data_IF_604185134682
#
_entry.id   IF_604185134682
#
_cell.length_a   1.000
_cell.length_b   1.000
_cell.length_c   1.000
_cell.angle_alpha   90.00
_cell.angle_beta   90.00
_cell.angle_gamma   90.00
#
_symmetry.space_group_name_H-M   'P 1'
#
loop_
_entity.id
_entity.type
_entity.pdbx_description
1 polymer ?
#
# COMPACT_ATOMS: atom_id res chain seq x y z
N UNK A 1 17.23 -4.75 20.70
CA UNK A 1 16.01 -3.47 20.59
C UNK A 1 15.88 -3.15 18.82
N UNK A 2 16.65 -3.15 17.67
CA UNK A 2 16.39 -3.70 16.50
C UNK A 2 15.59 -4.43 15.36
N UNK A 3 16.07 -5.62 15.69
CA UNK A 3 15.21 -6.82 15.53
C UNK A 3 13.48 -6.23 16.26
N UNK A 4 12.91 -5.82 17.26
CA UNK A 4 11.91 -5.48 17.23
C UNK A 4 11.09 -4.55 16.83
N UNK A 5 12.18 -3.63 16.42
CA UNK A 5 11.53 -2.32 15.74
C UNK A 5 11.15 -3.31 14.23
N UNK A 6 11.77 -3.15 13.85
CA UNK A 6 11.69 -4.15 12.52
C UNK A 6 10.60 -5.06 12.01
N UNK A 7 10.18 -5.75 13.61
CA UNK A 7 8.95 -6.73 13.65
C UNK A 7 7.69 -6.12 13.83
N UNK A 8 7.81 -4.84 14.53
CA UNK A 8 6.70 -3.80 14.20
C UNK A 8 6.92 -3.15 12.92
N UNK A 9 7.47 -2.85 12.67
CA UNK A 9 7.52 -2.45 10.68
C UNK A 9 6.53 -3.12 10.11
N UNK A 10 7.30 -4.02 10.10
CA UNK A 10 6.59 -5.19 9.30
C UNK A 10 5.20 -5.53 9.29
N UNK A 11 4.91 -5.35 10.81
CA UNK A 11 3.54 -6.11 11.21
C UNK A 11 2.44 -4.91 10.37
N UNK A 12 3.09 -3.02 10.87
CA UNK A 12 2.62 -2.01 10.58
C UNK A 12 2.09 -2.01 8.93
N UNK A 13 3.51 -2.62 8.44
CA UNK A 13 3.15 -2.09 6.67
C UNK A 13 2.42 -3.04 6.53
N UNK A 14 2.44 -4.21 6.69
CA UNK A 14 1.94 -5.21 5.88
C UNK A 14 0.34 -5.36 6.70
N UNK A 15 -0.13 -5.18 7.59
CA UNK A 15 -1.76 -3.94 8.07
C UNK A 15 -2.41 -2.84 7.29
N UNK A 16 -1.51 -2.26 6.69
CA UNK A 16 -1.49 -1.55 5.69
C UNK A 16 -1.95 -1.79 4.30
N UNK A 17 -1.31 -2.21 4.18
CA UNK A 17 -1.50 -3.16 2.73
C UNK A 17 -2.63 -3.98 2.72
N UNK A 18 -3.16 -4.57 3.62
CA UNK A 18 -4.09 -5.46 3.56
C UNK A 18 -5.60 -4.63 3.70
N UNK A 19 -5.75 -3.28 4.64
CA UNK A 19 -6.85 -2.52 4.29
C UNK A 19 -6.70 -1.76 3.04
N UNK A 20 -5.71 -1.50 2.64
CA UNK A 20 -5.99 -0.62 1.18
C UNK A 20 -6.48 -2.06 0.58
N UNK A 21 -6.01 -3.03 0.45
CA UNK A 21 -6.95 -4.22 -0.81
C UNK A 21 -8.20 -4.25 -0.20
N UNK A 22 -9.01 -4.14 0.75
CA UNK A 22 -9.87 -4.60 1.38
C UNK A 22 -10.71 -3.52 0.79
N UNK A 23 -9.81 -2.08 0.95
CA UNK A 23 -10.62 -0.91 0.16
C UNK A 23 -10.36 -0.69 -1.15
N UNK A 24 -9.60 -1.81 -2.01
CA UNK A 24 -9.75 -1.55 -3.27
C UNK A 24 -10.95 -2.55 -3.70
N UNK A 25 -10.83 -3.79 -3.16
CA UNK A 25 -11.80 -5.11 -3.46
C UNK A 25 -13.39 -4.08 -3.41
N UNK A 26 -13.42 -3.68 -1.89
CA UNK A 26 -14.90 -2.48 -1.87
C UNK A 26 -15.50 -1.86 -3.14
N UNK A 27 -14.47 -1.21 -3.42
CA UNK A 27 -14.56 -0.24 -4.73
C UNK A 27 -14.87 -1.02 -5.98
N UNK A 28 -13.98 -1.97 -6.14
CA UNK A 28 -14.33 -3.03 -7.62
C UNK A 28 -15.55 -3.64 -7.14
N UNK A 29 -15.77 -4.39 -6.35
CA UNK A 29 -17.15 -5.20 -6.19
C UNK A 29 -18.61 -4.06 -5.89
N UNK A 30 -18.84 -2.70 -5.52
CA UNK A 30 -19.93 -1.42 -5.35
C UNK A 30 -19.60 -1.32 -6.97
N UNK A 31 -18.89 -1.40 -7.68
CA UNK A 31 -19.03 -0.57 -9.06
C UNK A 31 -19.33 -1.47 -9.88
N UNK A 32 -18.53 -3.13 -9.70
CA UNK A 32 -19.37 -3.93 -10.50
C UNK A 32 -21.26 -3.81 -10.31
N UNK A 33 -21.22 -4.04 -8.97
CA UNK A 33 -22.99 -4.18 -8.55
C UNK A 33 -23.46 -2.98 -9.22
N UNK A 34 -22.69 -1.61 -9.55
CA UNK A 34 -23.51 -0.58 -10.53
C UNK A 34 -23.58 -1.03 -12.00
N UNK A 35 -22.44 -1.65 -12.60
CA UNK A 35 -22.43 -1.86 -14.02
C UNK A 35 -21.35 -1.30 -14.34
N UNK A 36 -20.76 -0.42 -13.19
CA UNK A 36 -19.91 0.41 -13.96
C UNK A 36 -18.59 -0.25 -14.34
N UNK A 37 -18.18 -1.66 -14.70
CA UNK A 37 -16.80 -3.03 -14.57
C UNK A 37 -15.87 -2.31 -15.71
N UNK A 38 -16.18 -1.48 -16.42
CA UNK A 38 -15.41 -1.40 -17.70
C UNK A 38 -14.16 0.02 -17.23
N UNK A 39 -14.71 0.76 -16.35
CA UNK A 39 -13.88 2.14 -15.63
C UNK A 39 -13.24 1.51 -14.88
N UNK A 40 -12.92 0.23 -13.75
CA UNK A 40 -11.79 0.14 -13.01
C UNK A 40 -10.75 -1.17 -13.34
N UNK A 41 -10.91 -1.40 -14.65
CA UNK A 41 -9.54 -2.77 -14.98
C UNK A 41 -8.20 -2.55 -14.41
N UNK A 42 -8.35 -1.24 -14.40
CA UNK A 42 -6.56 -0.95 -13.57
C UNK A 42 -6.55 -1.08 -12.52
N UNK A 43 -7.62 -0.94 -11.63
CA UNK A 43 -7.73 -0.57 -10.09
C UNK A 43 -7.73 -2.23 -10.00
N UNK A 44 -8.48 -2.97 -10.51
CA UNK A 44 -8.48 -4.75 -10.02
C UNK A 44 -7.40 -5.23 -10.62
N UNK A 45 -6.03 -4.96 -11.34
CA UNK A 45 -5.03 -5.33 -11.88
C UNK A 45 -4.56 -5.18 -10.65
N UNK A 46 -4.37 -3.98 -10.33
CA UNK A 46 -3.25 -3.48 -9.24
C UNK A 46 -3.83 -4.05 -7.97
N UNK A 47 -4.76 -3.94 -7.66
CA UNK A 47 -5.22 -5.08 -6.70
C UNK A 47 -4.72 -6.33 -6.74
N UNK A 48 -5.14 -7.14 -8.16
CA UNK A 48 -4.31 -8.61 -8.01
C UNK A 48 -2.87 -8.40 -7.67
N UNK A 49 -2.01 -7.50 -8.44
CA UNK A 49 -0.54 -7.47 -8.08
C UNK A 49 -0.17 -7.28 -6.56
N UNK A 50 -1.10 -6.48 -5.96
CA UNK A 50 -0.95 -5.89 -4.28
C UNK A 50 -0.91 -7.30 -3.86
N UNK A 51 -2.17 -8.00 -3.89
CA UNK A 51 -2.42 -9.54 -3.54
C UNK A 51 -1.07 -10.17 -3.33
N UNK A 52 -0.37 -10.45 -4.99
CA UNK A 52 0.45 -11.56 -5.15
C UNK A 52 2.05 -10.57 -3.82
N UNK A 53 2.20 -9.45 -3.96
CA UNK A 53 2.70 -8.58 -3.34
C UNK A 53 3.10 -8.89 -1.78
N UNK A 54 1.95 -8.78 -1.03
CA UNK A 54 1.74 -9.30 0.27
C UNK A 54 1.99 -10.96 0.38
N UNK A 55 1.86 -11.74 -0.84
CA UNK A 55 1.91 -13.03 -0.68
C UNK A 55 3.78 -13.10 -0.34
N UNK A 56 4.08 -12.59 -1.39
CA UNK A 56 5.99 -12.87 -1.63
C UNK A 56 6.25 -12.12 -0.68
N UNK A 57 5.81 -10.99 0.47
CA UNK A 57 6.28 -9.75 1.50
C UNK A 57 6.37 -11.63 2.70
N UNK A 58 5.06 -12.27 2.49
CA UNK A 58 4.91 -13.20 3.68
C UNK A 58 6.29 -14.41 3.85
N UNK A 59 6.37 -14.65 2.19
CA UNK A 59 6.69 -16.27 1.68
C UNK A 59 8.64 -15.35 2.13
N UNK A 60 8.59 -14.46 2.19
CA UNK A 60 9.96 -14.26 2.10
C UNK A 60 10.47 -14.32 3.71
N UNK A 61 9.08 -13.71 4.64
CA UNK A 61 9.06 -13.83 6.33
C UNK A 61 8.96 -15.02 6.54
N UNK A 62 8.65 -15.65 6.00
CA UNK A 62 8.80 -17.47 6.33
C UNK A 62 9.58 -18.00 6.36
N UNK A 63 10.46 -17.78 5.36
CA UNK A 63 12.12 -18.39 4.84
C UNK A 63 12.97 -17.48 5.33
N UNK A 64 12.73 -16.91 7.05
CA UNK A 64 14.33 -16.02 7.23
C UNK A 64 14.46 -14.79 6.83
N UNK A 65 13.83 -14.50 5.56
CA UNK A 65 14.44 -13.39 5.11
C UNK A 65 13.55 -12.23 5.59
N UNK A 66 13.83 -11.47 7.02
CA UNK A 66 13.06 -10.85 7.87
C UNK A 66 13.07 -9.36 7.09
N UNK A 67 14.17 -8.72 6.62
CA UNK A 67 14.93 -7.63 6.41
C UNK A 67 14.46 -7.55 4.99
N UNK A 68 14.37 -7.95 4.02
CA UNK A 68 13.84 -8.02 2.64
C UNK A 68 13.02 -8.17 3.01
N UNK A 69 11.93 -8.70 3.53
CA UNK A 69 10.68 -9.14 4.11
C UNK A 69 10.12 -7.77 4.68
N UNK A 70 10.63 -6.86 5.18
CA UNK A 70 9.85 -5.88 5.96
C UNK A 70 10.39 -4.66 5.15
N UNK A 71 11.72 -4.36 4.24
CA UNK A 71 11.73 -3.38 3.22
C UNK A 71 11.18 -3.45 2.23
N UNK A 72 10.48 -4.44 1.69
CA UNK A 72 9.73 -4.41 0.22
C UNK A 72 8.11 -4.85 0.83
N UNK A 73 7.56 -4.81 2.35
CA UNK A 73 6.32 -4.37 2.97
C UNK A 73 6.18 -3.16 2.77
N UNK A 74 7.04 -2.50 3.25
CA UNK A 74 7.17 -0.77 3.20
C UNK A 74 7.06 0.19 1.99
N UNK A 75 7.59 -0.31 0.75
CA UNK A 75 7.55 -0.21 -0.97
C UNK A 75 6.91 0.58 -1.09
N UNK A 76 5.40 0.06 -0.82
CA UNK A 76 3.92 0.51 -1.89
C UNK A 76 3.97 1.98 -0.58
N UNK A 77 4.28 2.31 0.44
CA UNK A 77 4.04 3.31 1.09
C UNK A 77 5.28 4.92 0.98
N UNK A 78 6.30 4.52 0.03
CA UNK A 78 7.20 5.54 -0.58
C UNK A 78 6.31 6.29 -1.21
N UNK A 79 5.47 6.03 -2.08
CA UNK A 79 4.71 7.17 -3.26
C UNK A 79 3.82 7.83 -2.21
N UNK A 80 3.40 7.44 -1.45
CA UNK A 80 2.24 7.95 -0.48
C UNK A 80 3.01 9.31 0.18
N UNK A 81 3.96 8.67 0.82
CA UNK A 81 5.14 10.06 1.60
C UNK A 81 5.56 10.98 0.51
N UNK A 82 5.88 10.40 -0.82
CA UNK A 82 6.16 11.54 -1.56
C UNK A 82 5.10 12.17 -2.07
N UNK A 83 3.99 11.71 -2.12
CA UNK A 83 2.64 12.75 -2.35
C UNK A 83 2.59 13.27 -1.21
N UNK A 84 2.33 13.28 -0.26
CA UNK A 84 2.09 13.94 0.97
C UNK A 84 3.28 15.22 1.34
N UNK A 85 4.56 14.85 1.35
CA UNK A 85 5.71 15.99 1.12
C UNK A 85 5.52 16.68 -0.04
N UNK A 86 5.22 16.76 -0.79
CA UNK A 86 4.71 17.53 -2.62
C UNK A 86 3.98 18.54 -1.73
N UNK A 87 2.58 18.22 -1.52
CA UNK A 87 1.19 18.53 -0.90
C UNK A 87 1.66 19.78 0.18
N UNK A 88 2.67 18.69 1.32
CA UNK A 88 3.02 20.03 2.24
C UNK A 88 4.45 20.85 1.74
N UNK A 89 4.97 20.96 1.07
CA UNK A 89 5.86 21.83 -0.51
C UNK A 89 4.48 22.69 -0.42
N UNK A 90 3.94 22.28 -1.45
CA UNK A 90 2.62 23.12 -2.02
C UNK A 90 1.90 24.20 -0.56
N UNK A 91 1.60 23.76 -0.08
CA UNK A 91 0.87 24.32 1.32
C UNK A 91 1.96 25.78 2.19
N UNK A 92 3.90 25.29 2.00
CA UNK A 92 4.72 25.89 2.49
C UNK A 92 5.07 27.29 1.85
N UNK A 93 5.29 26.50 0.28
CA UNK A 93 5.58 27.62 -0.87
C UNK A 93 4.56 28.68 -1.50
N UNK A 94 3.27 28.15 -1.20
CA UNK A 94 2.07 28.77 -2.27
C UNK A 94 0.71 28.78 -1.41
N UNK A 95 0.72 29.37 -0.12
CA UNK A 95 -0.37 29.02 1.12
C UNK A 95 -1.57 29.69 0.61
N UNK A 96 -1.64 30.63 -0.38
CA UNK A 96 -2.66 31.27 -1.50
C UNK A 96 -3.69 30.39 -2.34
N UNK A 97 -3.00 28.97 -3.01
CA UNK A 97 -3.49 28.16 -3.72
C UNK A 97 -5.09 27.38 -3.24
N UNK A 98 -6.05 28.10 -2.80
CA UNK A 98 -6.89 28.14 -2.55
C UNK A 98 -8.20 27.58 -3.71
#
# INVERSE_FOLDING_TARGET
>A
MWSLIKSWSYAIAMTANIIAILVALFFIISDAIKGLSYKNNSLMLATLAMMGWVGICHFLRTSGKTDLSTNMAMLPAIPILGYALLILLFIILKPDMR
#
